data_IF_451850376375
#
_entry.id   IF_451850376375
#
_cell.length_a   1.000
_cell.length_b   1.000
_cell.length_c   1.000
_cell.angle_alpha   90.00
_cell.angle_beta   90.00
_cell.angle_gamma   90.00
#
_symmetry.space_group_name_H-M   'P 1'
#
loop_
_entity.id
_entity.type
_entity.pdbx_description
1 polymer ?
#
# COMPACT_ATOMS: atom_id res chain seq x y z
N UNK A 1 58.45 31.51 -43.46
CA UNK A 1 60.03 30.50 -43.72
C UNK A 1 60.02 29.29 -43.98
N UNK A 2 59.79 28.96 -45.54
CA UNK A 2 59.47 27.18 -45.79
C UNK A 2 60.54 26.66 -45.18
N UNK A 3 62.19 26.85 -45.24
CA UNK A 3 62.84 25.68 -44.86
C UNK A 3 62.89 25.21 -43.23
N UNK A 4 62.28 26.13 -42.72
CA UNK A 4 62.02 25.83 -40.86
C UNK A 4 61.01 25.17 -41.01
N UNK A 5 59.54 24.68 -42.08
CA UNK A 5 58.63 24.23 -41.98
C UNK A 5 59.36 22.65 -42.25
N UNK A 6 60.12 22.87 -43.59
CA UNK A 6 60.04 21.56 -43.62
C UNK A 6 60.97 20.77 -42.87
N UNK A 7 61.92 21.18 -42.13
CA UNK A 7 63.08 20.86 -40.70
C UNK A 7 62.49 20.41 -39.95
N UNK A 8 60.97 20.85 -39.36
CA UNK A 8 60.12 20.58 -38.39
C UNK A 8 58.70 19.43 -38.48
N UNK A 9 59.15 19.24 -40.00
CA UNK A 9 57.66 17.84 -40.27
C UNK A 9 58.88 16.73 -40.50
N UNK A 10 60.08 17.25 -41.03
CA UNK A 10 60.54 15.97 -40.97
C UNK A 10 61.43 15.65 -39.75
N UNK A 11 61.55 16.35 -38.38
CA UNK A 11 61.88 15.92 -36.90
C UNK A 11 60.47 15.59 -36.19
N UNK A 12 59.52 15.80 -36.78
CA UNK A 12 58.03 15.12 -35.88
C UNK A 12 57.85 13.95 -36.70
N UNK A 13 57.80 13.33 -37.62
CA UNK A 13 57.81 12.46 -38.26
C UNK A 13 58.78 11.08 -38.08
N UNK A 14 60.19 11.74 -37.60
CA UNK A 14 60.83 10.64 -37.11
C UNK A 14 60.60 10.39 -35.75
N UNK A 15 60.57 11.30 -35.17
CA UNK A 15 59.74 11.40 -33.32
C UNK A 15 59.24 10.32 -33.10
N UNK A 16 57.71 10.59 -34.19
CA UNK A 16 56.91 9.54 -34.22
C UNK A 16 57.14 8.15 -34.67
N UNK A 17 57.75 7.92 -35.67
CA UNK A 17 58.06 6.92 -36.17
C UNK A 17 59.35 6.22 -36.53
N UNK A 18 59.96 5.57 -35.84
CA UNK A 18 61.65 4.83 -35.43
C UNK A 18 61.23 4.34 -37.28
N UNK A 19 62.28 4.75 -38.01
CA UNK A 19 62.27 3.72 -39.57
C UNK A 19 63.41 3.08 -39.03
N UNK A 20 63.06 1.32 -39.21
CA UNK A 20 64.25 0.83 -38.95
C UNK A 20 65.22 0.99 -39.89
N UNK A 21 65.09 1.65 -41.22
CA UNK A 21 65.73 1.80 -42.40
C UNK A 21 67.05 3.70 -42.07
N UNK A 22 67.12 4.03 -41.05
CA UNK A 22 68.03 5.00 -41.01
C UNK A 22 68.64 4.53 -39.83
N UNK A 23 70.08 4.94 -39.84
CA UNK A 23 70.75 4.72 -38.56
C UNK A 23 69.97 5.93 -37.17
N UNK A 24 70.18 5.25 -35.95
CA UNK A 24 69.94 6.11 -35.28
C UNK A 24 70.18 7.42 -34.81
N UNK A 25 71.96 7.52 -35.08
CA UNK A 25 72.46 8.56 -34.96
C UNK A 25 72.01 10.08 -35.97
N UNK A 26 71.68 9.48 -37.14
CA UNK A 26 71.44 10.05 -38.25
C UNK A 26 69.90 10.98 -37.57
N UNK A 27 68.95 10.30 -37.27
CA UNK A 27 67.51 10.58 -36.55
C UNK A 27 67.63 11.52 -35.27
N UNK A 28 68.55 11.21 -34.17
CA UNK A 28 68.96 12.71 -33.12
C UNK A 28 69.34 13.07 -33.73
N UNK A 29 70.58 13.13 -34.55
CA UNK A 29 70.72 14.42 -35.31
C UNK A 29 69.89 15.22 -35.98
N UNK A 30 68.91 14.63 -36.43
CA UNK A 30 67.89 15.46 -37.27
C UNK A 30 66.68 16.05 -36.32
N UNK A 31 66.39 15.57 -34.83
CA UNK A 31 65.29 15.52 -34.20
C UNK A 31 66.41 17.06 -33.67
N UNK A 32 67.56 17.05 -32.96
CA UNK A 32 68.58 17.90 -31.94
C UNK A 32 68.54 18.98 -33.01
N UNK A 33 68.94 19.04 -34.26
CA UNK A 33 68.80 20.39 -35.45
C UNK A 33 67.56 21.04 -35.11
N UNK A 34 66.24 19.99 -35.30
CA UNK A 34 65.10 20.65 -35.44
C UNK A 34 64.73 21.73 -34.17
N UNK A 35 64.78 20.72 -32.57
CA UNK A 35 65.12 21.56 -31.47
C UNK A 35 65.46 22.36 -31.09
N UNK A 36 66.80 23.01 -32.07
CA UNK A 36 67.87 23.62 -31.72
C UNK A 36 67.23 25.18 -32.74
N UNK A 37 66.36 24.81 -33.64
CA UNK A 37 65.95 25.82 -34.79
C UNK A 37 64.76 26.34 -34.46
N UNK A 38 63.98 25.25 -33.39
CA UNK A 38 62.75 25.77 -32.56
C UNK A 38 63.15 26.64 -30.93
N UNK A 39 64.18 26.21 -30.29
CA UNK A 39 64.83 27.11 -29.25
C UNK A 39 65.21 28.36 -30.11
N UNK A 40 65.87 28.55 -30.91
CA UNK A 40 66.27 29.47 -31.71
C UNK A 40 65.11 31.00 -31.83
N UNK A 41 63.81 30.30 -32.04
CA UNK A 41 62.60 31.13 -31.85
C UNK A 41 62.32 31.55 -30.89
N UNK A 42 62.77 32.73 -29.68
CA UNK A 42 62.06 33.15 -28.72
C UNK A 42 60.02 33.62 -28.89
N UNK A 43 59.68 32.78 -27.75
CA UNK A 43 58.09 32.93 -27.81
C UNK A 43 57.71 33.77 -27.80
N UNK A 44 58.39 35.10 -27.90
CA UNK A 44 57.44 36.53 -27.56
C UNK A 44 57.54 36.91 -29.47
N UNK A 45 58.04 36.27 -29.84
CA UNK A 45 58.47 36.75 -31.75
C UNK A 45 57.24 36.24 -32.31
N UNK A 46 56.51 35.55 -32.16
CA UNK A 46 55.50 34.51 -32.45
C UNK A 46 53.86 35.02 -32.51
N UNK A 47 53.44 35.33 -31.39
CA UNK A 47 52.24 36.04 -30.77
C UNK A 47 52.79 37.58 -30.28
N UNK A 48 52.15 38.65 -31.03
CA UNK A 48 52.46 39.94 -30.07
C UNK A 48 51.20 39.63 -28.92
N UNK A 49 51.86 39.87 -27.76
CA UNK A 49 50.79 39.59 -27.02
C UNK A 49 50.42 41.27 -26.88
N UNK A 50 51.00 42.18 -27.03
CA UNK A 50 50.51 43.63 -27.40
C UNK A 50 49.78 43.83 -28.44
N UNK A 51 49.39 43.36 -29.53
CA UNK A 51 48.64 43.82 -30.51
C UNK A 51 46.91 42.84 -29.66
N UNK A 52 46.94 41.36 -29.55
CA UNK A 52 46.30 40.75 -28.53
C UNK A 52 45.46 41.20 -27.40
N UNK A 53 46.17 42.20 -27.06
CA UNK A 53 45.65 42.93 -25.72
C UNK A 53 44.90 43.90 -26.26
N UNK A 54 44.65 44.65 -27.05
CA UNK A 54 43.52 45.34 -26.81
C UNK A 54 42.10 45.00 -27.64
N UNK A 55 41.94 43.74 -28.42
CA UNK A 55 41.05 42.63 -28.56
C UNK A 55 40.40 41.87 -27.75
N UNK A 56 41.38 41.72 -26.61
CA UNK A 56 40.75 40.64 -25.76
C UNK A 56 40.46 41.58 -24.71
N UNK A 57 40.92 42.95 -24.24
CA UNK A 57 40.20 43.64 -23.54
C UNK A 57 38.99 44.24 -24.15
N UNK A 58 38.54 44.50 -25.39
CA UNK A 58 37.37 45.14 -26.06
C UNK A 58 36.43 43.90 -25.65
N UNK A 59 37.02 42.04 -26.33
CA UNK A 59 35.60 41.23 -25.76
C UNK A 59 35.62 41.36 -24.17
N UNK A 60 36.54 41.25 -23.61
CA UNK A 60 36.20 41.72 -21.91
C UNK A 60 34.93 42.98 -21.62
N UNK A 61 35.48 43.99 -22.64
CA UNK A 61 34.44 45.19 -22.23
C UNK A 61 33.24 45.10 -22.76
N UNK A 62 32.79 44.31 -23.96
CA UNK A 62 31.87 43.50 -24.63
C UNK A 62 31.01 42.83 -23.84
N UNK A 63 31.86 42.09 -23.16
CA UNK A 63 30.95 41.38 -22.17
C UNK A 63 30.37 41.82 -20.91
N UNK A 64 31.42 42.79 -20.64
CA UNK A 64 30.81 43.47 -19.42
C UNK A 64 29.98 44.29 -19.69
N UNK A 65 30.15 45.30 -20.93
CA UNK A 65 28.55 46.06 -21.30
C UNK A 65 27.62 45.46 -21.75
N UNK A 66 27.46 43.98 -21.86
CA UNK A 66 26.45 43.09 -22.18
C UNK A 66 25.63 42.26 -20.74
N UNK A 67 26.70 42.66 -19.70
CA UNK A 67 26.52 41.99 -19.05
C UNK A 67 25.64 43.22 -17.83
N UNK A 68 26.32 44.20 -17.85
CA UNK A 68 26.11 45.66 -17.12
C UNK A 68 24.62 46.27 -17.11
N UNK A 69 23.76 45.90 -18.28
CA UNK A 69 22.36 46.17 -17.85
C UNK A 69 21.94 45.25 -17.38
N UNK A 70 21.88 43.96 -17.58
CA UNK A 70 21.36 43.02 -16.63
C UNK A 70 21.57 43.26 -15.15
N UNK A 71 22.95 43.42 -14.41
CA UNK A 71 23.17 43.66 -13.24
C UNK A 71 22.67 44.68 -12.82
N UNK A 72 22.75 46.22 -13.54
CA UNK A 72 21.67 47.04 -13.07
C UNK A 72 20.38 47.05 -12.91
N UNK A 73 19.60 46.26 -14.10
CA UNK A 73 18.09 46.30 -14.14
C UNK A 73 17.89 45.13 -12.38
N UNK A 74 18.41 44.67 -11.96
CA UNK A 74 18.41 43.86 -11.31
C UNK A 74 19.01 44.41 -9.98
N UNK A 75 18.04 45.41 -9.06
CA UNK A 75 18.22 46.08 -7.56
C UNK A 75 18.54 44.82 -6.68
N UNK A 76 19.28 44.10 -6.72
CA UNK A 76 19.29 42.86 -5.87
C UNK A 76 21.13 42.77 -5.15
N UNK A 77 21.42 43.34 -4.46
CA UNK A 77 23.03 43.35 -4.11
C UNK A 77 23.09 41.86 -3.63
N UNK A 78 21.86 41.07 -3.04
CA UNK A 78 22.29 39.52 -3.13
C UNK A 78 22.32 38.73 -3.98
N UNK A 79 22.14 39.28 -5.24
CA UNK A 79 22.89 38.48 -6.70
C UNK A 79 23.95 38.41 -6.63
N UNK A 80 24.50 39.53 -6.60
CA UNK A 80 25.82 39.99 -6.74
C UNK A 80 26.98 38.95 -5.77
N UNK A 81 26.56 38.88 -4.65
CA UNK A 81 27.21 38.26 -3.85
C UNK A 81 26.97 36.59 -3.75
N UNK A 82 25.88 35.73 -4.27
CA UNK A 82 25.86 34.89 -4.63
C UNK A 82 26.80 34.36 -5.98
N UNK A 83 26.95 35.36 -6.67
CA UNK A 83 27.66 35.23 -8.08
C UNK A 83 29.32 35.26 -7.96
N UNK A 84 29.82 35.97 -7.06
CA UNK A 84 31.01 35.91 -6.21
C UNK A 84 31.29 34.81 -5.59
N UNK A 85 30.66 34.23 -4.32
CA UNK A 85 30.38 32.92 -3.97
C UNK A 85 30.77 31.63 -5.30
N UNK A 86 29.75 32.04 -5.66
CA UNK A 86 29.78 30.60 -6.49
C UNK A 86 31.01 30.57 -7.53
N UNK A 87 31.10 31.81 -8.17
CA UNK A 87 32.29 31.32 -9.44
C UNK A 87 34.36 31.73 -9.15
N UNK A 88 34.22 32.97 -8.13
CA UNK A 88 35.47 33.53 -7.38
C UNK A 88 36.09 32.29 -6.33
N UNK A 89 34.42 31.91 -5.06
CA UNK A 89 35.49 31.27 -4.33
C UNK A 89 35.04 29.97 -4.16
N UNK A 90 34.27 29.35 -5.39
CA UNK A 90 33.73 28.34 -5.47
C UNK A 90 33.12 27.43 -4.73
N UNK A 91 32.48 28.25 -3.84
CA UNK A 91 31.51 27.90 -2.76
C UNK A 91 30.13 27.77 -3.36
N UNK A 92 29.33 26.39 -2.54
CA UNK A 92 28.14 25.83 -2.96
C UNK A 92 27.40 26.61 -2.69
N UNK A 93 26.66 28.05 -2.89
CA UNK A 93 25.77 28.84 -2.62
C UNK A 93 24.78 29.28 -3.31
N UNK A 94 23.14 28.39 -2.90
CA UNK A 94 22.27 28.27 -3.65
C UNK A 94 21.77 29.53 -4.61
N UNK A 95 21.22 29.71 -5.52
CA UNK A 95 20.69 30.88 -6.02
C UNK A 95 19.05 31.07 -5.43
N UNK A 96 19.17 32.51 -5.14
CA UNK A 96 17.72 32.58 -4.34
C UNK A 96 16.60 32.16 -5.06
N UNK A 97 15.33 31.82 -3.76
CA UNK A 97 14.20 31.25 -4.40
C UNK A 97 13.41 32.13 -4.77
N UNK A 98 12.65 32.25 -4.95
CA UNK A 98 11.62 33.57 -5.80
C UNK A 98 10.14 32.40 -4.82
N UNK A 99 10.07 31.55 -4.56
CA UNK A 99 8.67 30.98 -4.40
C UNK A 99 9.21 29.87 -3.24
N UNK A 100 8.60 30.15 -1.87
CA UNK A 100 8.40 28.84 -0.91
C UNK A 100 7.16 28.42 -0.38
N UNK A 101 7.36 26.84 -0.68
CA UNK A 101 5.83 26.60 -0.49
C UNK A 101 6.01 25.80 1.11
N UNK A 102 5.18 25.95 2.03
CA UNK A 102 4.74 24.83 3.02
C UNK A 102 3.80 24.18 2.42
N UNK A 103 4.03 22.74 3.03
CA UNK A 103 3.49 21.72 2.67
C UNK A 103 2.86 20.51 3.56
N UNK A 104 1.32 20.77 3.76
CA UNK A 104 0.97 20.17 5.00
C UNK A 104 0.04 19.05 4.33
N UNK A 105 0.16 17.53 4.61
CA UNK A 105 -0.30 16.60 4.06
C UNK A 105 -1.45 16.23 5.65
N UNK A 106 -3.27 16.43 5.05
CA UNK A 106 -3.88 15.73 5.85
C UNK A 106 -4.38 14.60 5.45
N UNK A 107 -4.88 13.65 5.87
CA UNK A 107 -5.90 12.43 5.47
C UNK A 107 -6.38 11.85 6.74
N UNK A 108 -7.35 11.03 6.74
CA UNK A 108 -8.24 10.18 7.85
C UNK A 108 -6.99 9.26 8.22
N UNK A 109 -6.73 9.04 9.51
CA UNK A 109 -5.95 7.43 9.83
C UNK A 109 -5.02 7.79 9.24
N UNK A 110 -3.88 9.04 8.76
CA UNK A 110 -2.57 9.20 8.10
C UNK A 110 -1.45 9.75 9.19
N UNK A 111 -1.02 8.17 9.19
CA UNK A 111 0.27 7.74 10.01
C UNK A 111 1.89 8.81 9.66
N UNK A 112 2.13 9.70 9.71
CA UNK A 112 3.48 10.07 9.84
C UNK A 112 4.64 8.83 10.22
N UNK A 113 5.25 8.69 9.88
CA UNK A 113 6.66 7.68 10.21
C UNK A 113 7.74 8.23 9.95
N UNK A 114 8.04 9.61 9.10
CA UNK A 114 8.97 10.34 9.05
C UNK A 114 8.68 11.30 8.66
N UNK A 115 9.40 12.08 8.75
CA UNK A 115 9.35 13.72 7.92
C UNK A 115 8.84 13.97 6.69
N UNK A 116 8.84 12.81 5.89
CA UNK A 116 8.55 12.50 4.03
C UNK A 116 7.96 11.21 3.99
N UNK A 117 7.95 10.24 4.63
CA UNK A 117 7.26 9.27 5.17
C UNK A 117 5.64 9.17 5.64
N UNK A 118 4.80 8.60 4.85
CA UNK A 118 3.22 8.71 5.48
C UNK A 118 2.78 7.05 5.29
N UNK A 119 2.17 6.45 6.06
CA UNK A 119 1.30 5.36 6.20
C UNK A 119 0.33 6.05 5.66
N UNK A 120 -0.87 5.26 5.13
CA UNK A 120 -2.45 5.60 4.51
C UNK A 120 -2.50 4.43 4.48
N UNK A 121 -4.01 4.12 5.32
CA UNK A 121 -5.18 3.09 5.16
C UNK A 121 -5.76 3.08 3.33
N UNK A 122 -5.75 1.59 2.40
CA UNK A 122 -5.85 1.58 1.44
C UNK A 122 -7.64 1.60 1.46
N UNK A 123 -7.84 3.00 0.44
CA UNK A 123 -9.29 3.56 0.08
C UNK A 123 -9.28 4.59 0.98
N UNK A 124 -8.28 5.47 2.25
CA UNK A 124 -8.46 6.45 2.47
C UNK A 124 -8.05 7.75 1.70
N UNK A 125 -9.37 9.10 1.80
CA UNK A 125 -8.39 9.96 1.05
C UNK A 125 -8.03 10.86 1.81
N UNK A 126 -6.78 11.38 0.88
CA UNK A 126 -5.66 12.10 1.76
C UNK A 126 -5.73 13.63 0.71
N UNK A 127 -5.30 14.98 1.59
CA UNK A 127 -5.86 16.01 1.24
C UNK A 127 -4.46 16.47 1.02
N UNK A 128 -3.94 16.87 -0.18
CA UNK A 128 -2.75 17.82 0.21
C UNK A 128 -2.46 18.98 0.09
N UNK A 129 -2.40 20.22 1.26
CA UNK A 129 -2.41 21.61 1.11
C UNK A 129 -0.61 21.94 0.76
N UNK A 130 -0.85 22.76 -0.07
CA UNK A 130 0.35 23.83 -0.33
C UNK A 130 0.28 24.80 -0.04
N UNK A 131 0.88 26.36 0.86
CA UNK A 131 0.63 27.16 1.19
C UNK A 131 1.74 27.87 0.62
N UNK A 132 1.66 28.92 -0.29
CA UNK A 132 3.23 29.65 -0.25
C UNK A 132 3.41 30.85 0.37
N UNK A 133 4.51 30.77 1.25
CA UNK A 133 5.18 31.58 1.93
C UNK A 133 5.82 32.65 1.68
N UNK A 134 6.32 32.80 0.44
CA UNK A 134 7.17 33.08 -0.67
C UNK A 134 6.74 33.66 -1.88
N UNK A 135 6.33 33.99 -2.65
CA UNK A 135 6.37 34.24 -4.27
C UNK A 135 4.81 33.36 -4.11
N UNK A 136 4.12 34.01 -5.07
CA UNK A 136 3.33 33.23 -5.29
C UNK A 136 2.58 32.82 -7.04
N UNK A 137 2.90 31.06 -6.91
CA UNK A 137 3.17 30.64 -8.01
C UNK A 137 1.89 30.44 -8.92
N UNK A 138 1.95 30.93 -10.34
CA UNK A 138 0.78 30.68 -11.04
C UNK A 138 0.02 29.04 -11.23
N UNK A 139 0.71 28.21 -10.81
CA UNK A 139 -0.14 26.79 -10.61
C UNK A 139 1.27 26.13 -9.75
N UNK A 140 0.65 25.22 -9.19
CA UNK A 140 1.54 24.10 -8.21
C UNK A 140 0.82 23.02 -8.60
N UNK A 141 2.09 21.99 -8.73
CA UNK A 141 1.62 20.77 -9.25
C UNK A 141 2.21 19.80 -8.77
N UNK A 142 1.73 18.54 -8.49
CA UNK A 142 2.55 17.06 -8.16
C UNK A 142 2.72 16.00 -9.04
N UNK A 143 4.01 15.99 -8.89
CA UNK A 143 4.91 14.74 -10.12
C UNK A 143 5.21 13.60 -9.14
N UNK A 144 4.43 12.25 -9.76
CA UNK A 144 5.08 10.75 -9.35
C UNK A 144 6.34 10.59 -9.99
N UNK A 145 6.88 10.27 -9.16
CA UNK A 145 8.28 9.35 -9.44
C UNK A 145 8.08 7.89 -9.96
N UNK A 146 9.06 7.72 -10.73
CA UNK A 146 9.26 6.46 -11.94
C UNK A 146 9.32 5.75 -11.77
N UNK A 147 9.70 5.36 -9.96
CA UNK A 147 10.06 3.70 -9.67
C UNK A 147 9.30 3.39 -9.01
N UNK A 148 8.03 4.11 -8.77
CA UNK A 148 7.14 3.00 -7.69
C UNK A 148 6.28 2.45 -8.62
N UNK A 149 5.88 2.86 -10.02
CA UNK A 149 5.38 2.11 -11.18
C UNK A 149 5.15 1.06 -11.73
N UNK A 150 7.32 0.98 -11.75
CA UNK A 150 7.77 0.04 -12.63
C UNK A 150 7.97 -1.54 -12.30
N UNK A 151 7.63 -1.90 -10.47
CA UNK A 151 7.34 -3.09 -10.20
C UNK A 151 6.49 -3.69 -10.61
N UNK A 152 5.53 -3.05 -11.17
CA UNK A 152 3.82 -4.21 -11.83
C UNK A 152 3.66 -4.25 -12.93
N UNK A 153 4.78 -4.29 -13.81
CA UNK A 153 4.60 -4.64 -15.10
C UNK A 153 5.72 -5.59 -15.29
N UNK A 154 5.61 -7.04 -14.47
CA UNK A 154 6.37 -7.59 -15.03
C UNK A 154 5.43 -8.56 -15.72
N UNK A 155 4.90 -7.82 -16.91
CA UNK A 155 4.15 -9.06 -17.90
C UNK A 155 4.49 -9.64 -19.04
N UNK A 156 5.66 -10.31 -19.06
CA UNK A 156 5.97 -11.79 -20.25
C UNK A 156 6.96 -11.09 -20.98
N UNK A 157 8.02 -11.96 -20.66
CA UNK A 157 9.33 -11.92 -21.65
C UNK A 157 9.74 -11.69 -23.05
N UNK A 158 8.13 -11.91 -23.32
CA UNK A 158 8.09 -12.92 -24.93
C UNK A 158 7.91 -11.45 -26.06
N UNK A 159 7.32 -9.96 -25.84
CA UNK A 159 7.09 -9.02 -26.14
C UNK A 159 8.29 -8.25 -26.03
N UNK A 160 9.67 -8.39 -26.37
CA UNK A 160 10.37 -6.78 -26.43
C UNK A 160 10.67 -6.72 -28.22
N UNK A 161 9.24 -5.68 -28.27
CA UNK A 161 9.40 -5.10 -29.85
C UNK A 161 10.02 -3.50 -29.09
N UNK A 162 10.88 -2.59 -29.35
CA UNK A 162 11.17 -1.48 -29.32
C UNK A 162 9.99 -0.63 -29.39
N UNK A 163 9.48 0.33 -28.03
CA UNK A 163 9.17 1.66 -27.91
C UNK A 163 10.18 2.27 -26.73
N UNK A 164 10.73 3.06 -27.56
CA UNK A 164 11.35 3.89 -26.24
C UNK A 164 10.36 5.04 -26.64
N UNK A 165 8.99 4.93 -26.29
CA UNK A 165 7.70 6.18 -26.05
C UNK A 165 8.52 6.63 -24.84
N UNK A 166 8.68 8.32 -24.78
CA UNK A 166 9.12 8.88 -23.45
C UNK A 166 7.75 8.64 -22.71
N UNK A 167 7.30 8.27 -21.96
CA UNK A 167 6.73 8.18 -20.95
C UNK A 167 6.43 9.49 -20.05
N UNK A 168 5.02 9.94 -20.39
CA UNK A 168 5.08 11.06 -19.84
C UNK A 168 4.63 11.30 -17.98
N UNK A 169 5.83 12.06 -17.27
CA UNK A 169 5.21 11.69 -15.76
C UNK A 169 3.69 12.05 -15.45
N UNK A 170 3.27 11.06 -14.14
CA UNK A 170 1.89 11.80 -13.89
C UNK A 170 1.71 12.91 -13.39
N UNK A 171 1.40 13.98 -14.03
CA UNK A 171 1.55 15.35 -13.15
C UNK A 171 -0.15 15.25 -12.66
N UNK A 172 -0.37 16.26 -11.39
CA UNK A 172 -1.34 16.57 -10.75
C UNK A 172 -1.41 17.80 -10.94
N UNK A 173 -2.66 18.72 -11.10
CA UNK A 173 -2.75 19.96 -10.96
C UNK A 173 -3.57 20.42 -9.58
N UNK A 174 -2.89 21.09 -8.60
CA UNK A 174 -3.44 21.78 -7.69
C UNK A 174 -4.86 22.58 -7.50
N UNK A 175 -5.84 22.18 -7.06
CA UNK A 175 -6.75 23.54 -6.94
C UNK A 175 -6.41 24.75 -6.22
N UNK A 176 -6.47 25.66 -6.59
CA UNK A 176 -6.24 27.09 -6.32
C UNK A 176 -7.40 27.86 -5.52
N UNK A 177 -7.23 27.25 -3.84
CA UNK A 177 -8.76 27.82 -3.26
C UNK A 177 -8.57 29.51 -3.07
N UNK A 178 -7.27 30.04 -2.56
CA UNK A 178 -7.03 31.49 -2.27
C UNK A 178 -5.76 31.58 -3.00
N UNK A 179 -5.54 32.96 -2.53
CA UNK A 179 -4.41 33.74 -3.30
C UNK A 179 -3.27 32.97 -2.96
N UNK A 180 -3.11 32.09 -1.69
CA UNK A 180 -1.63 31.77 -1.40
C UNK A 180 -1.82 29.89 -0.91
N UNK A 181 -2.95 29.28 -1.01
CA UNK A 181 -3.36 28.60 -0.45
C UNK A 181 -4.23 27.56 -1.62
N UNK A 182 -3.26 26.08 -1.88
CA UNK A 182 -3.25 25.30 -2.99
C UNK A 182 -3.95 24.01 -2.55
N UNK A 183 -5.08 23.28 -2.91
CA UNK A 183 -5.37 21.84 -2.42
C UNK A 183 -5.65 20.97 -3.60
N UNK A 184 -4.87 19.57 -2.84
CA UNK A 184 -5.28 18.75 -4.25
C UNK A 184 -5.93 17.16 -3.33
N UNK A 185 -6.84 16.49 -3.38
CA UNK A 185 -7.68 15.44 -2.98
C UNK A 185 -7.44 14.46 -3.74
N UNK A 186 -6.97 13.52 -3.24
CA UNK A 186 -7.16 11.76 -4.48
C UNK A 186 -7.32 10.81 -3.10
N UNK A 187 -7.85 9.79 -4.04
CA UNK A 187 -7.98 8.30 -3.17
C UNK A 187 -6.64 7.39 -4.10
N UNK A 188 -5.29 7.42 -3.34
CA UNK A 188 -4.34 6.30 -3.83
C UNK A 188 -4.52 4.72 -3.75
N UNK A 189 -4.66 4.00 -4.64
CA UNK A 189 -4.58 2.54 -4.32
C UNK A 189 -3.11 1.60 -4.07
N UNK A 190 -2.12 2.58 -4.36
CA UNK A 190 -0.96 1.38 -4.36
C UNK A 190 0.16 2.74 -3.36
N UNK A 191 1.44 2.60 -3.27
CA UNK A 191 1.97 2.82 -2.61
C UNK A 191 2.61 3.83 -3.88
N UNK A 192 3.00 5.46 -3.49
CA UNK A 192 3.70 6.14 -4.37
C UNK A 192 4.52 7.17 -3.90
N UNK A 193 5.67 7.55 -4.65
CA UNK A 193 7.05 8.52 -4.25
C UNK A 193 6.18 9.76 -5.03
N UNK A 194 6.15 11.30 -4.66
CA UNK A 194 5.91 12.26 -5.44
C UNK A 194 6.73 13.72 -4.88
N UNK A 195 6.33 14.71 -5.87
CA UNK A 195 7.37 15.79 -5.45
C UNK A 195 6.48 16.74 -5.88
N UNK A 196 6.13 18.29 -4.86
CA UNK A 196 5.25 19.02 -5.44
C UNK A 196 6.34 19.83 -6.01
N UNK A 197 6.09 20.53 -7.35
CA UNK A 197 6.59 22.20 -7.84
C UNK A 197 5.74 23.21 -7.77
N UNK A 198 6.37 23.92 -7.79
CA UNK A 198 5.47 25.48 -7.70
C UNK A 198 6.43 26.74 -8.05
N UNK A 199 6.50 27.17 -9.32
CA UNK A 199 6.99 28.17 -9.97
C UNK A 199 8.69 27.41 -10.10
N UNK A 200 9.89 28.19 -9.43
CA UNK A 200 11.31 27.56 -8.55
C UNK A 200 11.25 26.58 -7.80
N UNK A 201 10.37 26.30 -6.94
CA UNK A 201 10.44 25.48 -5.76
C UNK A 201 10.31 24.16 -6.24
N UNK A 202 10.96 23.28 -5.40
CA UNK A 202 10.96 22.18 -5.30
C UNK A 202 10.84 21.12 -4.19
N UNK A 203 10.05 20.29 -3.35
CA UNK A 203 10.09 19.92 -2.67
C UNK A 203 10.82 18.23 -2.89
N UNK A 204 11.54 18.19 -1.52
CA UNK A 204 12.07 16.83 -1.07
C UNK A 204 10.75 15.72 -1.68
N UNK A 205 10.99 14.99 -1.80
CA UNK A 205 10.36 13.62 -2.18
C UNK A 205 9.42 12.83 -1.24
N UNK A 206 8.06 12.93 -1.27
CA UNK A 206 6.97 12.13 -0.27
C UNK A 206 7.14 10.68 -0.51
N UNK A 207 7.17 10.20 0.37
CA UNK A 207 6.41 8.63 -0.19
C UNK A 207 5.27 8.47 0.54
N UNK A 208 4.27 7.86 0.02
CA UNK A 208 2.98 7.20 0.81
C UNK A 208 2.91 5.86 1.01
N UNK A 209 2.86 5.22 1.44
CA UNK A 209 3.18 3.92 1.77
C UNK A 209 0.99 3.40 2.07
N UNK A 210 0.78 2.69 1.04
CA UNK A 210 -0.33 2.71 1.60
C UNK A 210 -0.85 1.05 2.64
N UNK A 211 -1.19 0.68 3.59
CA UNK A 211 -1.60 0.11 4.44
C UNK A 211 -2.74 -0.97 3.73
N UNK A 212 -2.63 -1.95 3.81
CA UNK A 212 -3.81 -2.89 3.93
C UNK A 212 -4.13 -3.05 5.09
N UNK A 213 -5.82 -3.28 5.19
CA UNK A 213 -6.04 -3.88 6.63
C UNK A 213 -6.05 -5.42 7.31
N UNK A 214 -6.27 -5.79 8.14
CA UNK A 214 -6.36 -7.17 8.68
C UNK A 214 -7.29 -7.73 8.01
N UNK A 215 -7.18 -8.53 7.40
CA UNK A 215 -8.05 -9.24 6.39
C UNK A 215 -8.28 -10.49 6.63
N UNK A 216 -9.48 -11.43 6.71
CA UNK A 216 -10.00 -12.79 6.98
C UNK A 216 -8.92 -14.12 5.15
N UNK A 217 -8.32 -14.04 5.14
CA UNK A 217 -7.39 -15.60 4.28
C UNK A 217 -8.41 -16.17 3.89
N UNK A 218 -8.67 -17.13 4.47
CA UNK A 218 -9.81 -17.84 4.84
C UNK A 218 -10.43 -18.76 6.19
N UNK A 219 -11.82 -19.15 6.23
CA UNK A 219 -12.41 -19.65 7.38
C UNK A 219 -12.36 -21.03 7.25
N UNK A 220 -12.23 -21.96 8.15
CA UNK A 220 -12.10 -23.59 7.93
C UNK A 220 -13.21 -23.71 9.29
N UNK A 221 -14.02 -24.83 9.44
CA UNK A 221 -14.92 -25.45 10.57
C UNK A 221 -14.72 -26.94 10.64
N UNK A 222 -15.30 -27.20 11.58
CA UNK A 222 -15.69 -28.51 12.03
C UNK A 222 -17.04 -28.63 12.97
N UNK A 223 -17.54 -29.61 12.47
CA UNK A 223 -19.06 -29.76 13.73
C UNK A 223 -18.84 -31.07 14.19
N UNK A 224 -19.44 -31.02 15.57
CA UNK A 224 -19.69 -32.29 16.41
C UNK A 224 -21.41 -31.69 16.72
N UNK A 225 -21.66 -33.05 15.92
CA UNK A 225 -22.91 -32.87 16.02
C UNK A 225 -23.53 -33.63 17.92
N UNK A 226 -25.30 -33.18 18.07
CA UNK A 226 -25.49 -34.22 19.62
C UNK A 226 -25.64 -35.76 19.06
N UNK A 227 -25.54 -36.25 20.14
CA UNK A 227 -25.02 -37.87 20.34
C UNK A 227 -26.27 -38.13 19.65
N UNK A 228 -27.86 -37.87 20.26
CA UNK A 228 -28.96 -38.76 19.21
C UNK A 228 -28.88 -38.84 17.44
N UNK A 229 -28.71 -37.85 16.94
CA UNK A 229 -28.61 -37.36 15.63
C UNK A 229 -27.95 -39.13 15.14
N UNK A 230 -27.26 -39.57 15.65
CA UNK A 230 -26.30 -40.64 15.26
C UNK A 230 -25.44 -39.99 13.82
N UNK A 231 -25.07 -39.04 13.64
CA UNK A 231 -24.06 -38.17 12.87
C UNK A 231 -22.68 -38.29 12.77
N UNK A 232 -21.27 -38.70 12.40
CA UNK A 232 -20.09 -38.78 13.14
C UNK A 232 -19.90 -37.41 12.88
N UNK A 233 -18.85 -37.11 14.10
CA UNK A 233 -18.43 -36.07 14.27
C UNK A 233 -17.55 -35.69 12.96
N UNK A 234 -17.31 -34.36 12.38
CA UNK A 234 -16.47 -34.24 11.30
C UNK A 234 -15.05 -34.13 11.45
N UNK A 235 -14.49 -35.33 10.24
CA UNK A 235 -12.90 -35.86 10.81
C UNK A 235 -12.02 -34.92 9.88
N UNK A 236 -12.42 -33.97 8.93
CA UNK A 236 -11.48 -32.76 8.48
C UNK A 236 -11.94 -31.40 8.96
N UNK A 237 -11.14 -30.32 8.37
CA UNK A 237 -11.82 -29.26 8.40
C UNK A 237 -11.90 -28.66 6.91
N UNK A 238 -13.64 -28.06 7.10
CA UNK A 238 -14.47 -28.07 5.27
C UNK A 238 -14.08 -26.42 5.41
N UNK A 239 -13.20 -26.04 4.00
CA UNK A 239 -13.83 -24.43 3.71
C UNK A 239 -15.17 -23.50 3.97
N UNK A 240 -15.28 -22.67 4.69
CA UNK A 240 -16.30 -22.40 5.14
C UNK A 240 -17.14 -21.14 3.58
N UNK A 241 -18.26 -21.85 3.44
CA UNK A 241 -19.16 -21.18 2.41
C UNK A 241 -20.62 -21.30 3.05
N UNK A 242 -21.45 -21.73 2.92
CA UNK A 242 -23.12 -21.67 3.60
C UNK A 242 -22.85 -22.53 4.71
N UNK A 243 -22.90 -22.09 5.97
CA UNK A 243 -22.69 -23.49 7.02
C UNK A 243 -23.97 -23.66 7.48
N UNK A 244 -24.93 -25.18 7.37
CA UNK A 244 -25.95 -25.36 8.29
C UNK A 244 -25.86 -25.93 9.75
N UNK A 245 -25.97 -25.98 10.24
CA UNK A 245 -25.56 -26.65 11.47
C UNK A 245 -27.25 -26.88 12.05
N UNK A 246 -27.43 -28.12 13.04
CA UNK A 246 -28.78 -28.74 13.85
C UNK A 246 -28.31 -27.76 14.87
N UNK A 247 -29.86 -27.39 15.54
CA UNK A 247 -29.59 -27.40 17.26
C UNK A 247 -28.56 -28.21 17.89
N UNK A 248 -28.19 -28.25 19.45
CA UNK A 248 -27.03 -28.43 19.68
C UNK A 248 -25.76 -29.15 19.42
N UNK A 249 -25.79 -28.74 18.10
CA UNK A 249 -24.41 -28.60 17.70
C UNK A 249 -23.28 -27.81 18.14
N UNK A 250 -21.99 -27.98 18.41
CA UNK A 250 -20.82 -27.42 19.03
C UNK A 250 -20.48 -27.46 17.21
N UNK A 251 -19.71 -26.12 16.87
CA UNK A 251 -19.05 -25.31 15.68
C UNK A 251 -17.87 -24.90 16.36
N UNK A 252 -16.22 -25.63 16.19
CA UNK A 252 -15.05 -25.55 15.68
C UNK A 252 -14.91 -24.68 14.61
N UNK A 253 -14.10 -23.28 15.17
CA UNK A 253 -13.84 -22.81 13.81
C UNK A 253 -12.64 -22.37 14.01
N UNK A 254 -11.97 -22.20 12.73
CA UNK A 254 -10.18 -22.05 12.77
C UNK A 254 -10.20 -21.05 11.47
N UNK A 255 -9.75 -19.61 12.03
CA UNK A 255 -9.76 -18.08 10.85
C UNK A 255 -8.02 -18.10 10.62
N UNK A 256 -8.17 -18.02 9.15
CA UNK A 256 -6.44 -17.57 8.50
C UNK A 256 -6.89 -15.80 8.86
N UNK A 257 -5.82 -14.95 8.70
CA UNK A 257 -5.77 -13.36 8.52
C UNK A 257 -4.74 -13.11 7.65
N UNK A 258 -4.73 -12.36 6.98
CA UNK A 258 -3.63 -11.74 6.08
C UNK A 258 -2.20 -10.62 6.70
N UNK A 259 -2.86 -10.57 7.75
CA UNK A 259 -1.62 -10.15 8.98
C UNK A 259 -1.71 -10.18 10.15
N UNK A 260 -0.81 -9.96 11.08
CA UNK A 260 -0.61 -10.26 12.51
C UNK A 260 -1.63 -9.16 13.04
N UNK A 261 -2.41 -9.99 14.53
CA UNK A 261 -3.03 -9.73 15.11
C UNK A 261 -2.96 -9.73 16.37
N UNK A 262 -3.85 -8.11 16.91
CA UNK A 262 -3.51 -7.72 18.39
C UNK A 262 -4.90 -8.13 18.89
N UNK A 263 -5.73 -8.19 18.40
CA UNK A 263 -7.20 -8.28 19.24
C UNK A 263 -8.40 -8.81 17.45
N UNK A 264 -9.36 -9.61 18.46
CA UNK A 264 -10.33 -10.48 17.44
C UNK A 264 -11.55 -10.18 18.17
N UNK A 265 -12.20 -9.95 17.66
CA UNK A 265 -14.06 -10.02 18.32
C UNK A 265 -14.73 -10.84 17.03
N UNK A 266 -15.77 -11.65 17.82
CA UNK A 266 -16.89 -12.45 17.02
C UNK A 266 -18.20 -11.37 17.05
N UNK A 267 -18.73 -11.08 16.29
CA UNK A 267 -19.73 -10.39 16.13
C UNK A 267 -21.14 -11.37 15.14
N UNK A 268 -21.72 -11.54 15.96
CA UNK A 268 -23.55 -12.37 15.74
C UNK A 268 -24.39 -11.45 15.38
N UNK A 269 -24.80 -11.47 14.50
CA UNK A 269 -26.29 -10.34 14.07
C UNK A 269 -25.75 -9.10 14.64
N UNK A 270 -26.29 -8.43 15.84
CA UNK A 270 -26.47 -6.59 16.23
C UNK A 270 -24.97 -7.12 17.45
N UNK A 271 -24.87 -8.24 18.26
CA UNK A 271 -23.68 -8.70 19.86
C UNK A 271 -22.35 -8.51 19.08
N UNK A 272 -21.41 -8.13 19.84
CA UNK A 272 -20.21 -8.28 19.96
C UNK A 272 -19.57 -9.46 20.55
N UNK A 273 -19.02 -9.92 20.59
CA UNK A 273 -18.12 -10.83 21.69
C UNK A 273 -16.56 -11.11 21.70
N UNK A 274 -15.75 -10.82 22.69
CA UNK A 274 -14.30 -11.02 22.78
C UNK A 274 -13.83 -11.71 24.25
N UNK A 275 -13.03 -12.40 24.21
CA UNK A 275 -12.59 -13.36 25.76
C UNK A 275 -11.93 -14.37 25.25
N UNK A 276 -11.18 -15.28 26.03
CA UNK A 276 -10.68 -16.25 26.12
C UNK A 276 -10.89 -17.61 25.27
N UNK A 277 -12.09 -17.23 25.05
CA UNK A 277 -12.55 -18.57 24.06
C UNK A 277 -12.71 -18.04 22.67
N UNK A 278 -11.55 -17.52 22.23
CA UNK A 278 -11.22 -17.06 21.25
C UNK A 278 -9.69 -16.45 21.19
N UNK A 279 -8.98 -17.98 20.76
CA UNK A 279 -7.74 -18.19 20.95
C UNK A 279 -6.67 -16.74 19.53
N UNK A 280 -5.99 -16.38 19.55
CA UNK A 280 -5.15 -15.73 18.51
C UNK A 280 -3.52 -16.24 18.86
N UNK A 281 -3.29 -16.40 17.43
CA UNK A 281 -1.78 -17.55 17.34
C UNK A 281 -1.15 -16.45 15.77
N UNK A 282 -0.13 -15.68 16.25
CA UNK A 282 0.45 -15.38 15.40
C UNK A 282 1.70 -15.98 14.91
N UNK A 283 1.77 -16.62 12.93
CA UNK A 283 2.94 -17.29 12.79
C UNK A 283 3.88 -16.15 12.20
N UNK A 284 4.92 -16.81 12.08
CA UNK A 284 6.54 -16.01 11.47
C UNK A 284 6.30 -15.69 10.30
N UNK A 285 5.21 -16.42 9.47
CA UNK A 285 4.83 -16.02 7.78
C UNK A 285 4.20 -14.51 7.85
N UNK A 286 3.97 -14.02 9.55
CA UNK A 286 3.53 -12.91 9.15
C UNK A 286 1.60 -12.84 8.84
N UNK A 287 1.17 -13.85 9.22
CA UNK A 287 -0.43 -14.22 9.06
C UNK A 287 -1.03 -14.98 10.61
N UNK A 288 -2.10 -14.62 11.23
CA UNK A 288 -2.70 -14.90 12.22
C UNK A 288 -3.33 -16.48 12.34
N UNK A 289 -3.55 -17.39 13.00
CA UNK A 289 -4.78 -17.85 13.00
C UNK A 289 -5.13 -17.52 14.64
N UNK A 290 -6.78 -17.89 14.47
CA UNK A 290 -7.93 -17.36 15.46
C UNK A 290 -8.51 -18.87 15.24
N UNK A 291 -8.90 -19.20 16.93
CA UNK A 291 -9.67 -20.10 16.75
C UNK A 291 -10.84 -19.84 17.78
N UNK A 292 -11.52 -20.80 17.72
CA UNK A 292 -12.72 -20.61 18.89
C UNK A 292 -13.92 -21.65 18.90
N UNK A 293 -14.61 -21.36 19.31
CA UNK A 293 -15.95 -22.57 19.16
C UNK A 293 -17.81 -21.48 19.46
N UNK A 294 -18.32 -22.19 18.79
CA UNK A 294 -20.06 -21.50 18.85
C UNK A 294 -20.88 -22.57 19.11
N UNK A 295 -21.86 -22.79 20.17
CA UNK A 295 -22.74 -23.77 19.96
C UNK A 295 -23.81 -22.83 19.80
N UNK A 296 -24.68 -23.83 18.91
CA UNK A 296 -26.41 -23.36 18.96
C UNK A 296 -27.40 -23.75 19.90
N UNK A 297 -27.51 -22.92 20.18
CA UNK A 297 -28.78 -23.07 21.22
C UNK A 297 -29.91 -22.91 20.70
N UNK A 298 -31.23 -22.79 21.60
CA UNK A 298 -31.94 -22.63 20.72
C UNK A 298 -32.50 -20.97 20.89
N UNK A 299 -32.75 -21.07 19.69
CA UNK A 299 -33.14 -19.41 19.00
C UNK A 299 -31.91 -18.55 19.38
N UNK A 300 -30.45 -19.25 19.65
CA UNK A 300 -29.20 -18.27 19.34
C UNK A 300 -27.78 -19.41 19.03
N UNK A 301 -26.98 -18.41 19.14
CA UNK A 301 -25.51 -18.60 19.24
C UNK A 301 -24.89 -18.44 20.00
N UNK A 302 -24.65 -19.34 20.94
CA UNK A 302 -23.52 -18.79 21.97
C UNK A 302 -22.17 -19.24 21.49
N UNK A 303 -21.52 -18.20 21.39
CA UNK A 303 -19.90 -17.97 21.11
C UNK A 303 -19.01 -18.94 22.55
N UNK A 304 -18.84 -19.62 22.81
CA UNK A 304 -18.03 -20.38 23.88
C UNK A 304 -16.97 -20.01 24.55
N UNK A 305 -16.78 -19.15 25.71
CA UNK A 305 -15.81 -18.82 26.47
C UNK A 305 -15.76 -17.46 26.26
N UNK A 306 -16.51 -16.74 25.16
CA UNK A 306 -16.81 -15.05 25.17
C UNK A 306 -17.58 -14.54 26.21
N UNK A 307 -16.95 -13.15 25.82
CA UNK A 307 -18.19 -11.89 26.91
C UNK A 307 -18.57 -11.16 25.88
N UNK A 308 -19.88 -10.54 26.00
CA UNK A 308 -20.71 -9.54 25.05
C UNK A 308 -20.22 -8.54 25.02
N UNK A 309 -19.57 -7.88 24.59
CA UNK A 309 -19.02 -6.30 24.63
C UNK A 309 -20.11 -5.37 24.78
N UNK A 310 -20.85 -5.05 25.19
CA UNK A 310 -21.96 -4.44 25.51
C UNK A 310 -22.05 -2.88 24.90
N UNK A 311 -20.61 -2.30 25.21
CA UNK A 311 -20.50 -1.30 24.67
C UNK A 311 -20.16 -0.52 23.51
N UNK A 312 -19.38 -1.80 22.90
CA UNK A 312 -19.50 -1.92 20.92
C UNK A 312 -20.46 -2.65 20.34
N UNK A 313 -21.53 -3.11 21.32
CA UNK A 313 -22.63 -3.83 20.68
C UNK A 313 -23.29 -2.57 20.58
N UNK A 314 -23.85 -1.76 21.76
CA UNK A 314 -24.54 -0.33 21.56
C UNK A 314 -23.85 0.39 20.69
N UNK A 315 -22.92 0.58 20.19
CA UNK A 315 -22.09 1.68 19.23
C UNK A 315 -22.59 1.28 17.75
N UNK A 316 -22.62 -0.36 17.31
CA UNK A 316 -22.99 -0.68 16.48
C UNK A 316 -24.37 -0.33 15.94
N UNK A 317 -25.34 -0.52 17.12
CA UNK A 317 -26.85 -0.11 16.90
C UNK A 317 -27.00 0.91 16.46
N UNK A 318 -26.47 1.90 17.34
CA UNK A 318 -26.54 3.70 16.85
C UNK A 318 -26.48 3.88 15.63
N UNK A 319 -25.67 3.41 14.93
CA UNK A 319 -25.17 3.64 13.27
C UNK A 319 -26.10 2.87 12.35
N UNK A 320 -26.80 2.29 12.71
CA UNK A 320 -28.18 1.18 12.41
C UNK A 320 -29.15 2.05 12.26
N UNK A 321 -29.82 3.15 12.26
CA UNK A 321 -30.90 3.95 12.92
C UNK A 321 -31.47 3.58 11.17
N UNK A 322 -31.96 3.53 10.37
CA UNK A 322 -32.59 3.14 8.96
C UNK A 322 -33.82 2.39 8.75
N UNK A 323 -33.28 0.97 9.07
CA UNK A 323 -33.35 -0.91 8.63
C UNK A 323 -33.96 -1.32 9.83
N UNK A 324 -35.10 -1.60 10.43
CA UNK A 324 -36.11 -2.61 11.11
C UNK A 324 -35.58 -3.74 10.01
N UNK A 325 -34.81 -4.63 10.03
CA UNK A 325 -34.60 -6.02 9.50
C UNK A 325 -35.38 -6.80 10.20
N UNK A 326 -36.93 -7.40 9.24
CA UNK A 326 -37.65 -7.66 9.49
C UNK A 326 -37.32 -9.15 10.35
N UNK A 327 -37.88 -9.61 11.34
CA UNK A 327 -37.74 -10.76 12.58
C UNK A 327 -37.63 -12.01 12.01
N UNK A 328 -38.30 -11.93 11.01
CA UNK A 328 -39.34 -13.53 10.65
C UNK A 328 -38.09 -14.49 9.82
N UNK A 329 -36.85 -14.45 10.27
CA UNK A 329 -35.85 -15.28 9.64
C UNK A 329 -35.03 -15.76 11.25
N UNK A 330 -35.86 -16.38 12.43
CA UNK A 330 -35.44 -16.71 13.55
C UNK A 330 -33.86 -17.68 13.35
N UNK A 331 -33.81 -17.93 12.42
CA UNK A 331 -32.89 -19.46 12.20
C UNK A 331 -31.24 -18.96 11.35
N UNK A 332 -31.69 -17.69 10.69
CA UNK A 332 -30.46 -17.38 10.42
C UNK A 332 -29.59 -16.19 10.92
N UNK A 333 -28.02 -16.41 11.33
CA UNK A 333 -27.48 -15.69 11.95
C UNK A 333 -26.21 -15.04 11.00
N UNK A 334 -25.81 -13.90 10.76
CA UNK A 334 -24.90 -13.08 10.19
C UNK A 334 -23.86 -12.65 11.07
N UNK A 335 -22.86 -13.73 10.80
CA UNK A 335 -21.37 -13.55 11.36
C UNK A 335 -20.41 -12.71 10.79
N UNK A 336 -19.30 -12.11 11.52
CA UNK A 336 -18.49 -11.50 10.89
C UNK A 336 -17.47 -11.59 12.17
N UNK A 337 -16.05 -11.06 11.58
CA UNK A 337 -14.90 -11.38 12.57
C UNK A 337 -14.32 -9.62 12.64
N UNK A 338 -14.27 -9.10 13.75
CA UNK A 338 -13.44 -7.41 13.68
C UNK A 338 -12.03 -8.00 14.11
N UNK A 339 -11.40 -7.04 13.54
CA UNK A 339 -10.18 -7.67 13.34
C UNK A 339 -8.99 -6.30 13.70
N UNK A 340 -8.69 -6.53 15.00
CA UNK A 340 -7.48 -5.03 15.11
C UNK A 340 -5.69 -5.74 14.89
N UNK A 341 -5.38 -5.51 14.29
CA UNK A 341 -3.82 -5.45 14.05
C UNK A 341 -2.64 -4.73 15.13
N UNK A 342 -1.41 -4.86 14.80
CA UNK A 342 -0.46 -4.45 16.03
C UNK A 342 -0.17 -2.89 15.56
N UNK A 343 -0.89 -2.24 14.52
CA UNK A 343 -0.75 -1.03 14.36
C UNK A 343 -2.03 0.15 14.72
N UNK A 344 -3.20 -0.97 15.40
CA UNK A 344 -4.60 -0.69 15.95
C UNK A 344 -5.31 -0.16 14.56
N UNK A 345 -5.11 -1.41 13.36
CA UNK A 345 -6.21 -0.66 12.08
C UNK A 345 -6.89 -1.92 11.94
N UNK A 346 -8.56 -1.57 12.02
CA UNK A 346 -8.96 -2.55 12.15
C UNK A 346 -10.06 -2.02 10.46
N UNK A 347 -10.44 -2.93 9.69
CA UNK A 347 -11.06 -3.28 8.51
C UNK A 347 -12.66 -2.37 8.66
N UNK A 348 -13.32 -1.43 8.18
CA UNK A 348 -14.82 -0.68 9.09
C UNK A 348 -15.57 -1.67 7.59
N UNK A 349 -15.28 -2.42 7.22
CA UNK A 349 -16.01 -3.43 6.09
C UNK A 349 -15.78 -4.93 6.53
N UNK A 350 -15.79 -5.40 7.57
CA UNK A 350 -15.21 -7.04 7.96
C UNK A 350 -16.10 -7.79 7.36
N UNK A 351 -15.85 -8.78 6.12
CA UNK A 351 -16.15 -9.88 5.60
C UNK A 351 -17.24 -10.90 6.48
N UNK A 352 -18.76 -10.78 6.22
CA UNK A 352 -19.66 -11.41 6.57
C UNK A 352 -19.81 -12.28 5.96
N UNK A 353 -20.38 -13.47 7.06
CA UNK A 353 -20.96 -15.10 6.67
C UNK A 353 -21.98 -15.26 7.44
N UNK A 354 -23.04 -16.44 6.70
CA UNK A 354 -24.48 -16.96 7.55
C UNK A 354 -23.91 -18.26 7.92
N UNK A 355 -24.63 -18.21 9.55
CA UNK A 355 -24.78 -19.74 10.04
C UNK A 355 -26.29 -19.75 9.50
N UNK A 356 -26.96 -20.78 9.83
CA UNK A 356 -28.19 -21.50 9.33
C UNK A 356 -28.49 -22.49 10.22
N UNK A 357 -29.02 -22.65 11.39
CA UNK A 357 -29.96 -23.55 12.48
C UNK A 357 -30.80 -24.23 11.70
N UNK A 358 -30.62 -25.47 11.96
CA UNK A 358 -31.67 -25.75 11.21
C UNK A 358 -32.72 -27.31 12.43
N UNK A 359 -33.80 -26.64 12.68
CA UNK A 359 -34.21 -27.03 14.18
C UNK A 359 -34.79 -28.05 14.04
N UNK A 360 -34.56 -29.06 15.21
CA UNK A 360 -35.26 -30.35 15.35
C UNK A 360 -36.91 -30.54 15.51
N UNK A 361 -37.99 -31.32 15.17
CA UNK A 361 -39.04 -31.51 15.46
C UNK A 361 -39.26 -32.51 15.93
N UNK A 362 -40.65 -32.41 17.16
CA UNK A 362 -40.74 -33.07 18.02
C UNK A 362 -41.60 -34.54 17.35
N UNK A 363 -40.96 -35.16 17.62
CA UNK A 363 -41.67 -36.71 16.98
C UNK A 363 -42.79 -36.85 17.01
N UNK A 364 -43.82 -37.35 15.48
CA UNK A 364 -44.94 -37.40 15.91
C UNK A 364 -45.94 -38.59 16.25
N UNK A 365 -46.06 -38.93 16.72
CA UNK A 365 -46.71 -40.18 17.63
C UNK A 365 -48.51 -40.37 17.14
N UNK A 366 -48.78 -41.67 16.07
CA UNK A 366 -50.19 -41.70 15.64
C UNK A 366 -50.83 -42.82 15.87
N UNK A 367 -51.88 -43.67 17.16
CA UNK A 367 -52.48 -44.51 17.69
C UNK A 367 -53.75 -44.82 16.49
N UNK A 368 -53.38 -46.12 15.80
CA UNK A 368 -53.54 -46.79 14.79
C UNK A 368 -54.85 -47.30 15.57
N UNK A 369 -54.85 -47.97 16.96
CA UNK A 369 -55.47 -49.13 17.03
C UNK A 369 -55.21 -48.67 18.91
N UNK A 370 -56.16 -49.00 19.57
CA UNK A 370 -57.26 -48.36 19.30
C UNK A 370 -57.71 -47.35 19.37
N UNK A 371 -58.81 -46.94 18.75
CA UNK A 371 -59.37 -45.59 18.05
C UNK A 371 -60.36 -44.64 19.12
N UNK A 372 -60.67 -45.91 19.84
CA UNK A 372 -62.05 -45.52 20.41
C UNK A 372 -61.52 -45.99 22.21
N UNK A 373 -62.25 -45.93 23.18
CA UNK A 373 -62.39 -46.54 24.17
C UNK A 373 -62.95 -47.93 24.22
N UNK A 374 -61.96 -48.60 25.11
CA UNK A 374 -62.90 -49.77 25.19
C UNK A 374 -62.89 -50.28 26.45
N UNK A 375 -64.24 -51.48 26.83
CA UNK A 375 -64.25 -51.69 27.57
C UNK A 375 -63.94 -52.95 27.89
N UNK A 376 -62.80 -54.10 28.94
CA UNK A 376 -62.21 -54.47 28.41
C UNK A 376 -61.98 -55.27 30.77
N UNK A 377 -62.20 -56.62 30.44
CA UNK A 377 -61.65 -57.30 31.77
C UNK A 377 -60.53 -56.92 32.08
N UNK A 378 -60.63 -57.50 33.38
CA UNK A 378 -59.44 -56.98 33.81
C UNK A 378 -57.97 -58.18 33.19
N UNK A 379 -58.51 -59.46 32.45
CA UNK A 379 -57.11 -60.19 32.00
C UNK A 379 -57.31 -59.83 30.80
N UNK A 380 -57.90 -58.97 29.95
CA UNK A 380 -58.17 -58.73 28.22
C UNK A 380 -56.75 -57.96 27.85
N UNK A 381 -56.44 -58.54 26.53
CA UNK A 381 -55.58 -58.02 25.84
C UNK A 381 -55.78 -56.54 24.88
N UNK A 382 -55.43 -55.76 24.86
CA UNK A 382 -55.67 -54.74 24.10
C UNK A 382 -54.75 -54.80 22.81
N UNK A 383 -55.01 -55.34 21.56
CA UNK A 383 -53.77 -55.11 20.45
C UNK A 383 -53.89 -53.44 20.43
N UNK A 384 -52.20 -52.73 20.63
CA UNK A 384 -51.52 -51.77 20.59
C UNK A 384 -51.72 -51.12 18.91
N UNK A 385 -51.62 -50.61 17.95
CA UNK A 385 -50.56 -50.35 16.82
C UNK A 385 -50.50 -48.75 16.87
N UNK A 386 -49.57 -47.96 16.60
CA UNK A 386 -49.27 -46.70 16.46
C UNK A 386 -47.99 -46.80 15.37
N UNK A 387 -48.23 -45.53 14.73
CA UNK A 387 -46.76 -45.31 14.02
C UNK A 387 -46.12 -43.71 14.38
N UNK A 388 -45.11 -43.82 14.65
CA UNK A 388 -44.31 -43.09 14.93
C UNK A 388 -43.47 -42.36 13.96
N UNK A 389 -43.44 -41.06 13.63
CA UNK A 389 -42.48 -40.08 12.39
C UNK A 389 -41.72 -39.49 13.39
N UNK A 390 -40.43 -39.18 12.86
CA UNK A 390 -39.48 -38.36 13.21
C UNK A 390 -38.78 -38.29 11.97
N UNK A 391 -37.78 -36.79 12.18
CA UNK A 391 -37.32 -36.41 11.00
C UNK A 391 -36.19 -36.86 10.96
N UNK A 392 -35.73 -37.39 12.36
CA UNK A 392 -34.06 -37.81 12.46
C UNK A 392 -33.84 -39.22 13.00
N UNK A 393 -35.15 -39.98 13.24
CA UNK A 393 -35.21 -41.10 13.36
C UNK A 393 -35.89 -41.31 15.29
N UNK A 394 -36.04 -43.00 15.59
CA UNK A 394 -36.43 -43.17 17.00
C UNK A 394 -35.61 -43.99 17.72
N UNK A 395 -35.04 -44.01 18.34
CA UNK A 395 -34.33 -45.05 19.34
C UNK A 395 -34.81 -45.61 19.91
N UNK A 396 -36.08 -44.94 21.09
CA UNK A 396 -36.73 -45.90 21.73
C UNK A 396 -38.00 -45.42 22.23
N UNK A 397 -39.49 -46.48 21.95
CA UNK A 397 -40.55 -45.89 22.58
C UNK A 397 -40.99 -46.57 23.77
N UNK A 398 -41.57 -45.82 25.07
CA UNK A 398 -42.44 -46.41 26.15
C UNK A 398 -43.38 -46.54 26.03
N UNK A 399 -44.38 -46.87 26.39
CA UNK A 399 -45.66 -46.88 26.81
C UNK A 399 -46.12 -46.45 28.20
N UNK A 400 -46.74 -45.41 28.92
CA UNK A 400 -47.11 -45.34 30.59
C UNK A 400 -48.55 -45.39 30.35
N UNK A 401 -48.86 -46.08 31.13
CA UNK A 401 -50.28 -46.85 31.31
C UNK A 401 -50.22 -46.44 33.10
N UNK A 402 -51.16 -45.57 33.07
CA UNK A 402 -51.61 -45.11 34.34
C UNK A 402 -52.97 -45.65 34.75
N UNK A 403 -52.88 -46.57 35.84
CA UNK A 403 -54.20 -47.15 36.32
C UNK A 403 -54.67 -46.45 37.15
#
# INVERSE_FOLDING_TARGET
MPHLKDSLISAVQLSQKKSPYVSQALQEATIEEGNRKLEALSHGKILPFKLLLPSFFLTIVILVLSCLPYLLKYESPYLYRIFWLRFAALADASWPKEVELDIQIEGSYLKELNHFEYALPEGAEIKILAKARRGNPKEVILVMDRTSLMKQTQKDPSKKKSQRGAFKPIVLKFQKISTNLYTLTMKPQKTFVFRIQGGDFRSPPYKINIQHYPDIASIRYKRKYPQYLGIPEDRHWYLWNQIEIFWGSELMFQVTTTKPIQKAWLRINNKVYYGKGLTIMNREDGTAILEGRIFAEEGSLLPLGMIEDEALSAQIQKNKNGNKENENKKDRYRCSFILEDMDGMSNPHPQEFEILIKRDLPPQIQIHHPLQTLEITSKGKIPLRFSVVDDYGIQKVWLIVSV
#
